data_IF_159138638096
#
_entry.id   IF_159138638096
#
_cell.length_a   1.000
_cell.length_b   1.000
_cell.length_c   1.000
_cell.angle_alpha   90.00
_cell.angle_beta   90.00
_cell.angle_gamma   90.00
#
_symmetry.space_group_name_H-M   'P 1'
#
loop_
_entity.id
_entity.type
_entity.pdbx_description
1 polymer ?
#
# COMPACT_ATOMS: atom_id res chain seq x y z
N UNK A 1 -10.26 24.37 28.24
CA UNK A 1 -9.65 22.87 28.12
C UNK A 1 -8.12 22.69 28.10
N UNK A 2 -7.29 22.36 28.92
CA UNK A 2 -5.96 22.29 29.33
C UNK A 2 -5.29 21.93 27.80
N UNK A 3 -4.24 22.26 27.33
CA UNK A 3 -3.88 21.36 26.06
C UNK A 3 -3.45 19.98 26.78
N UNK A 4 -4.05 18.99 26.03
CA UNK A 4 -3.52 17.75 26.17
C UNK A 4 -1.77 17.58 26.41
N UNK A 5 -1.61 17.15 27.39
CA UNK A 5 0.33 16.58 27.28
C UNK A 5 0.43 15.84 26.01
N UNK A 6 1.63 16.29 25.40
CA UNK A 6 2.18 15.26 24.22
C UNK A 6 2.61 14.41 24.58
N UNK A 7 2.43 12.60 24.01
CA UNK A 7 2.58 11.69 24.65
C UNK A 7 4.17 11.03 24.47
N UNK A 8 4.95 10.83 25.76
CA UNK A 8 6.19 10.67 25.44
C UNK A 8 6.72 9.51 24.87
N UNK A 9 5.48 8.88 24.32
CA UNK A 9 5.94 7.57 23.19
C UNK A 9 5.21 8.21 22.04
N UNK A 10 5.67 7.73 20.57
CA UNK A 10 5.48 8.17 19.37
C UNK A 10 4.53 6.79 18.86
N UNK A 11 4.82 5.58 19.82
CA UNK A 11 3.62 4.50 19.12
C UNK A 11 2.29 5.02 19.73
N UNK A 12 2.05 5.36 21.00
CA UNK A 12 0.66 5.72 21.37
C UNK A 12 0.15 7.30 20.72
N UNK A 13 1.10 8.22 20.22
CA UNK A 13 0.60 9.20 19.20
C UNK A 13 -0.07 8.60 17.91
N UNK A 14 0.93 7.61 17.21
CA UNK A 14 0.47 6.93 15.99
C UNK A 14 -1.00 6.00 16.44
N UNK A 15 -1.17 5.67 17.87
CA UNK A 15 -2.39 4.90 17.82
C UNK A 15 -3.40 5.89 17.96
N UNK A 16 -2.76 6.75 18.57
CA UNK A 16 -4.16 7.79 18.87
C UNK A 16 -4.66 8.68 18.11
N UNK A 17 -4.11 8.51 16.71
CA UNK A 17 -3.65 9.01 15.02
C UNK A 17 -4.70 8.21 14.38
N UNK A 18 -4.55 7.04 14.35
CA UNK A 18 -4.87 5.60 13.62
C UNK A 18 -6.65 5.42 14.32
N UNK A 19 -6.52 5.76 16.05
CA UNK A 19 -8.02 5.91 16.20
C UNK A 19 -8.65 6.79 15.85
N UNK A 20 -8.74 7.68 15.78
CA UNK A 20 -9.38 9.17 15.57
C UNK A 20 -10.03 9.38 14.10
N UNK A 21 -8.78 8.98 12.87
CA UNK A 21 -8.68 9.23 11.67
C UNK A 21 -8.67 8.22 10.85
N UNK A 22 -8.92 6.88 11.10
CA UNK A 22 -8.19 5.78 10.17
C UNK A 22 -9.51 4.56 10.98
N UNK A 23 -9.41 4.11 12.03
CA UNK A 23 -10.45 3.20 12.66
C UNK A 23 -11.63 3.23 12.22
N UNK A 24 -12.18 1.80 11.82
CA UNK A 24 -13.55 1.75 10.95
C UNK A 24 -13.94 2.57 9.56
N UNK A 25 -13.09 3.75 9.06
CA UNK A 25 -13.07 4.11 7.71
C UNK A 25 -12.45 3.49 7.00
N UNK A 26 -13.55 3.93 5.86
CA UNK A 26 -12.89 3.20 4.37
C UNK A 26 -13.05 4.38 3.40
N UNK A 27 -11.90 3.79 2.46
CA UNK A 27 -11.58 4.89 2.03
C UNK A 27 -11.26 4.43 0.60
N UNK A 28 -11.69 5.26 -0.84
CA UNK A 28 -11.80 4.60 -1.84
C UNK A 28 -11.03 5.46 -3.07
N UNK A 29 -10.11 5.13 -3.83
CA UNK A 29 -9.80 5.51 -5.38
C UNK A 29 -10.23 5.41 -6.15
N UNK A 30 -10.41 6.55 -6.40
CA UNK A 30 -11.57 6.50 -7.68
C UNK A 30 -10.68 6.25 -9.19
N UNK A 31 -11.41 5.31 -9.88
CA UNK A 31 -11.19 5.17 -11.43
C UNK A 31 -9.79 5.62 -12.05
N UNK A 32 -8.68 5.16 -12.35
CA UNK A 32 -7.75 5.96 -12.57
C UNK A 32 -7.03 5.58 -13.74
N UNK A 33 -6.84 5.50 -15.35
CA UNK A 33 -6.08 4.73 -16.04
C UNK A 33 -4.86 5.42 -16.00
N UNK A 34 -3.76 5.05 -16.43
CA UNK A 34 -2.60 5.33 -16.87
C UNK A 34 -1.49 4.39 -17.74
N UNK A 35 -0.94 4.61 -17.98
CA UNK A 35 0.30 4.08 -19.21
C UNK A 35 1.00 3.41 -18.17
N UNK A 36 1.74 2.19 -18.73
CA UNK A 36 2.86 1.16 -18.53
C UNK A 36 3.34 0.90 -19.58
N UNK A 37 4.16 -0.12 -19.24
CA UNK A 37 5.21 -0.14 -20.50
C UNK A 37 5.97 0.55 -21.72
N UNK A 38 6.35 1.65 -21.24
CA UNK A 38 6.31 2.91 -21.92
C UNK A 38 4.95 3.51 -23.10
N UNK A 39 4.16 2.89 -22.42
CA UNK A 39 2.64 3.62 -23.18
C UNK A 39 2.29 2.11 -23.82
N UNK A 40 2.37 1.31 -24.01
CA UNK A 40 2.20 0.06 -24.95
C UNK A 40 0.68 -0.53 -24.39
N UNK A 41 0.40 -0.09 -22.81
CA UNK A 41 -0.16 -0.96 -21.98
C UNK A 41 -1.17 0.27 -21.51
N UNK A 42 -2.50 0.07 -20.99
CA UNK A 42 -2.87 1.16 -19.89
C UNK A 42 -3.41 0.23 -19.09
N UNK A 43 -2.50 0.57 -17.65
CA UNK A 43 -3.38 0.30 -16.16
C UNK A 43 -4.48 1.09 -15.42
N UNK A 44 -6.05 0.21 -16.17
CA UNK A 44 -7.22 0.93 -15.18
C UNK A 44 -6.98 0.28 -13.64
N UNK A 45 -6.85 1.05 -12.69
CA UNK A 45 -7.22 1.11 -11.18
C UNK A 45 -8.39 1.59 -10.25
N UNK A 46 -8.80 0.53 -9.62
CA UNK A 46 -9.40 1.97 -8.67
C UNK A 46 -9.13 0.00 -7.27
N UNK A 47 -9.46 1.04 -5.95
CA UNK A 47 -9.58 0.31 -4.51
C UNK A 47 -10.31 0.78 -3.54
N UNK A 48 -11.08 0.28 -3.21
CA UNK A 48 -11.28 0.28 -1.55
C UNK A 48 -10.51 -0.45 -0.13
N UNK A 49 -10.18 0.69 0.55
CA UNK A 49 -8.78 0.04 1.58
C UNK A 49 -9.88 0.70 3.06
N UNK A 50 -10.16 -0.37 4.05
CA UNK A 50 -10.35 -0.46 5.08
C UNK A 50 -9.25 -0.43 6.21
N UNK A 51 -8.94 0.31 7.42
CA UNK A 51 -8.00 0.11 7.83
C UNK A 51 -8.88 -0.43 9.67
N UNK A 52 -8.61 -1.34 10.02
CA UNK A 52 -9.31 -2.35 11.34
C UNK A 52 -8.07 -2.86 12.58
N UNK A 53 -9.17 -3.63 13.23
CA UNK A 53 -8.43 -4.77 14.23
C UNK A 53 -7.25 -4.32 14.79
N UNK A 54 -6.94 -3.10 15.53
CA UNK A 54 -5.65 -2.48 16.05
C UNK A 54 -5.84 -3.21 17.28
N UNK A 55 -4.42 -3.59 17.51
CA UNK A 55 -4.03 -3.90 19.13
C UNK A 55 -3.08 -3.39 19.18
N UNK A 56 -2.77 -2.90 20.70
CA UNK A 56 -1.66 -2.20 20.44
C UNK A 56 -1.06 -2.65 22.28
N UNK A 57 0.28 -1.94 22.54
CA UNK A 57 0.82 -2.06 24.08
C UNK A 57 1.53 -0.77 23.98
N UNK A 58 2.31 -0.39 24.86
CA UNK A 58 3.14 0.74 25.16
C UNK A 58 4.52 0.62 23.90
N UNK A 59 4.74 -0.06 23.32
CA UNK A 59 5.49 -0.40 22.50
C UNK A 59 5.46 -0.96 21.01
N UNK A 60 4.35 -1.34 20.73
CA UNK A 60 3.75 -2.37 19.57
C UNK A 60 2.52 -1.73 19.56
N UNK A 61 2.29 -1.94 18.14
CA UNK A 61 0.94 -1.80 17.29
C UNK A 61 0.84 -2.91 16.32
N UNK A 62 -0.51 -3.78 15.86
CA UNK A 62 -0.81 -4.62 14.96
C UNK A 62 -2.17 -3.61 14.04
N UNK A 63 -2.62 -3.78 13.43
CA UNK A 63 -3.15 -3.22 12.72
C UNK A 63 -3.52 -3.98 11.20
N UNK A 64 -4.79 -4.64 10.59
CA UNK A 64 -5.10 -4.77 9.56
C UNK A 64 -5.46 -3.72 8.30
N UNK A 65 -4.97 -4.16 7.36
CA UNK A 65 -5.65 -3.04 6.44
C UNK A 65 -5.90 -4.16 5.09
N UNK A 66 -7.47 -3.95 4.89
CA UNK A 66 -8.40 -4.82 3.69
C UNK A 66 -8.88 -3.87 2.69
N UNK A 67 -7.82 -4.51 1.37
CA UNK A 67 -8.01 -4.08 0.34
C UNK A 67 -9.10 -4.91 -0.79
N UNK A 68 -10.04 -4.14 -1.44
CA UNK A 68 -10.63 -4.65 -2.38
C UNK A 68 -10.28 -3.91 -3.91
N UNK A 69 -9.52 -4.61 -5.23
CA UNK A 69 -9.25 -3.84 -5.74
C UNK A 69 -9.55 -4.47 -7.19
N UNK A 70 -9.38 -3.55 -8.11
CA UNK A 70 -10.13 -3.65 -9.70
C UNK A 70 -8.66 -3.19 -10.77
N UNK A 71 -8.45 -3.82 -10.85
CA UNK A 71 -7.32 -3.96 -11.77
C UNK A 71 -7.55 -4.53 -13.19
N UNK A 72 -7.15 -3.53 -14.49
CA UNK A 72 -7.51 -3.85 -15.77
C UNK A 72 -6.44 -3.38 -16.77
N UNK A 73 -5.70 -4.28 -17.02
CA UNK A 73 -4.69 -3.82 -18.36
C UNK A 73 -5.27 -4.09 -19.89
N UNK A 74 -5.43 -3.06 -20.69
CA UNK A 74 -5.33 -3.02 -22.25
C UNK A 74 -4.42 -3.02 -22.60
N UNK A 75 -4.36 -3.44 -23.89
CA UNK A 75 -3.05 -3.10 -25.33
C UNK A 75 -3.56 -1.67 -26.00
N UNK A 76 -2.78 -0.73 -25.80
CA UNK A 76 -3.00 0.28 -26.83
C UNK A 76 -3.27 0.62 -27.96
N UNK A 77 -2.90 -0.56 -28.65
CA UNK A 77 -3.21 -0.75 -30.13
C UNK A 77 -4.09 -1.68 -30.76
N UNK A 78 -4.61 -2.33 -29.67
CA UNK A 78 -5.29 -3.17 -30.16
C UNK A 78 -6.52 -3.44 -29.55
N UNK A 79 -7.01 -3.03 -28.49
CA UNK A 79 -7.33 -2.43 -27.73
C UNK A 79 -8.24 -3.70 -26.72
N UNK A 80 -7.83 -5.18 -26.68
CA UNK A 80 -7.38 -5.99 -25.92
C UNK A 80 -7.57 -6.12 -24.74
N UNK A 81 -8.51 -6.18 -24.02
CA UNK A 81 -7.77 -6.72 -22.35
C UNK A 81 -7.07 -7.86 -22.28
N UNK A 82 -5.62 -7.65 -21.51
CA UNK A 82 -4.94 -8.31 -21.36
C UNK A 82 -5.18 -8.71 -19.95
N UNK A 83 -5.29 -8.03 -18.83
CA UNK A 83 -5.96 -8.71 -17.69
C UNK A 83 -7.38 -7.73 -17.04
N UNK A 84 -8.03 -8.47 -16.19
CA UNK A 84 -9.24 -7.99 -15.61
C UNK A 84 -9.03 -8.84 -14.50
N UNK A 85 -9.41 -8.15 -13.05
CA UNK A 85 -8.78 -8.80 -11.86
C UNK A 85 -9.88 -7.90 -11.06
N UNK A 86 -10.35 -8.86 -10.12
CA UNK A 86 -10.94 -8.19 -9.00
C UNK A 86 -10.49 -8.94 -7.82
N UNK A 87 -9.95 -8.04 -6.88
CA UNK A 87 -9.32 -9.07 -5.76
C UNK A 87 -10.19 -8.63 -4.20
N UNK A 88 -9.64 -9.64 -3.31
CA UNK A 88 -10.13 -8.46 -2.22
C UNK A 88 -8.63 -9.53 -1.21
N UNK A 89 -8.34 -8.64 -0.35
CA UNK A 89 -6.48 -8.88 0.50
C UNK A 89 -6.80 -8.53 1.94
N UNK A 90 -6.57 -9.35 2.61
CA UNK A 90 -6.61 -8.70 4.04
C UNK A 90 -4.23 -8.53 4.13
N UNK A 91 -3.83 -7.67 4.70
CA UNK A 91 -2.81 -7.44 5.06
C UNK A 91 -2.67 -7.27 6.43
N UNK A 92 -1.67 -7.66 7.06
CA UNK A 92 -1.25 -7.40 8.23
C UNK A 92 -0.35 -6.37 8.77
N UNK A 93 -0.34 -4.93 9.43
CA UNK A 93 0.99 -4.43 10.13
C UNK A 93 1.02 -4.78 11.30
N UNK A 94 2.49 -5.20 11.52
CA UNK A 94 2.97 -5.68 13.06
C UNK A 94 4.33 -4.97 13.79
N UNK A 95 4.51 -3.84 14.00
CA UNK A 95 5.19 -2.54 14.18
C UNK A 95 5.28 -2.20 15.66
N UNK A 96 6.60 -2.15 15.79
CA UNK A 96 7.32 -1.72 17.41
C UNK A 96 8.42 -0.76 17.28
N UNK A 97 8.33 -0.42 18.46
CA UNK A 97 9.30 0.77 18.97
C UNK A 97 10.64 -0.09 19.07
N UNK A 98 11.74 0.35 18.46
CA UNK A 98 13.28 -0.39 18.33
C UNK A 98 14.13 0.13 19.87
N UNK A 99 14.25 -0.80 20.83
CA UNK A 99 14.82 -0.29 21.96
C UNK A 99 16.36 0.13 21.72
N UNK A 100 17.16 0.03 20.73
CA UNK A 100 18.42 0.26 20.08
C UNK A 100 18.73 2.01 19.65
N UNK A 101 17.56 1.96 19.36
CA UNK A 101 17.54 3.39 18.56
C UNK A 101 16.29 4.28 18.95
N UNK A 102 15.12 3.46 19.47
CA UNK A 102 14.27 4.44 19.58
C UNK A 102 13.20 4.10 18.17
N UNK A 103 13.70 4.32 17.08
CA UNK A 103 12.99 3.87 15.76
C UNK A 103 11.46 3.09 16.03
N UNK A 104 10.62 3.53 15.04
CA UNK A 104 9.53 2.88 15.05
C UNK A 104 9.49 2.45 13.42
N UNK A 105 9.61 0.59 13.57
CA UNK A 105 9.43 -0.36 12.33
C UNK A 105 9.03 -1.46 12.52
N UNK A 106 8.32 -2.20 11.56
CA UNK A 106 7.58 -3.38 11.78
C UNK A 106 7.44 -4.24 9.78
N UNK A 107 6.41 -4.82 9.89
CA UNK A 107 6.47 -5.99 8.76
C UNK A 107 5.01 -5.34 8.24
N UNK A 108 4.58 -5.74 7.05
CA UNK A 108 3.26 -6.21 6.43
C UNK A 108 3.45 -7.19 5.94
N UNK A 109 2.48 -8.34 6.44
CA UNK A 109 2.48 -9.43 5.60
C UNK A 109 0.52 -9.83 5.48
N UNK A 110 0.37 -10.35 3.94
CA UNK A 110 -0.31 -10.93 3.80
C UNK A 110 -1.03 -12.22 4.51
N UNK A 111 -2.22 -11.91 4.94
CA UNK A 111 -2.74 -12.85 5.54
C UNK A 111 -3.83 -13.85 4.75
N UNK A 112 -4.63 -13.15 3.92
CA UNK A 112 -5.70 -13.56 3.18
C UNK A 112 -5.85 -12.84 1.85
N UNK A 113 -5.93 -13.92 1.04
CA UNK A 113 -6.38 -12.88 -0.42
C UNK A 113 -7.43 -13.79 -0.93
N UNK A 114 -8.34 -13.38 -1.99
CA UNK A 114 -9.45 -14.04 -2.91
C UNK A 114 -9.11 -12.94 -3.88
N UNK A 115 -8.76 -13.83 -5.50
CA UNK A 115 -8.91 -13.37 -6.79
C UNK A 115 -9.81 -14.19 -7.72
N UNK A 116 -10.55 -12.74 -8.12
CA UNK A 116 -11.50 -13.33 -9.46
C UNK A 116 -10.89 -12.86 -10.79
N UNK A 117 -9.72 -14.01 -11.16
CA UNK A 117 -9.16 -13.73 -12.36
C UNK A 117 -9.25 -15.16 -12.99
N UNK A 118 -9.08 -15.74 -14.67
CA UNK A 118 -8.53 -16.46 -15.26
C UNK A 118 -7.16 -16.47 -15.77
N UNK A 119 -6.30 -15.06 -15.22
CA UNK A 119 -4.85 -14.82 -15.88
C UNK A 119 -3.99 -14.90 -14.78
N UNK A 120 -4.18 -13.83 -13.80
CA UNK A 120 -3.60 -13.26 -13.14
C UNK A 120 -2.96 -14.10 -11.88
N UNK A 121 -1.14 -14.24 -11.38
CA UNK A 121 -0.98 -14.97 -10.47
C UNK A 121 -1.61 -14.86 -8.87
N UNK A 122 -1.67 -15.47 -8.13
CA UNK A 122 -2.25 -15.36 -6.76
C UNK A 122 -0.65 -15.14 -5.51
N UNK A 123 0.03 -14.02 -5.51
CA UNK A 123 1.35 -14.14 -5.05
C UNK A 123 0.62 -13.48 -3.33
N UNK A 124 2.06 -14.19 -2.65
CA UNK A 124 1.97 -14.00 -1.28
C UNK A 124 2.95 -12.92 -1.28
N UNK A 125 2.80 -11.36 -0.70
CA UNK A 125 3.10 -10.74 -0.24
C UNK A 125 3.76 -10.26 1.19
N UNK A 126 5.11 -10.34 1.03
CA UNK A 126 5.65 -9.57 2.66
C UNK A 126 6.36 -8.40 1.93
N UNK A 127 6.36 -7.16 3.50
CA UNK A 127 7.04 -6.19 2.73
C UNK A 127 7.87 -5.40 4.44
N UNK A 128 8.96 -4.63 4.61
CA UNK A 128 9.32 -4.09 5.78
C UNK A 128 8.93 -3.13 5.46
N UNK A 129 8.21 -2.20 7.04
CA UNK A 129 7.72 -0.81 7.09
C UNK A 129 8.85 -0.28 8.19
N UNK A 130 9.44 0.91 7.49
CA UNK A 130 10.57 2.12 8.26
C UNK A 130 10.50 3.15 8.03
N UNK A 131 11.09 4.16 8.66
CA UNK A 131 11.04 5.87 8.22
C UNK A 131 9.69 6.31 9.08
N UNK A 132 8.86 5.11 10.24
CA UNK A 132 7.41 5.67 10.57
C UNK A 132 7.41 6.55 11.34
N UNK A 133 6.83 7.52 10.91
CA UNK A 133 6.74 8.76 11.54
C UNK A 133 5.21 9.67 11.67
N UNK A 134 4.88 10.54 12.61
CA UNK A 134 3.71 11.27 13.14
C UNK A 134 4.36 12.55 13.07
N UNK A 135 4.11 13.54 11.96
CA UNK A 135 4.54 14.83 11.92
C UNK A 135 3.70 15.90 11.50
N UNK A 136 3.11 16.63 12.53
CA UNK A 136 2.06 17.76 11.47
C UNK A 136 1.01 17.31 11.34
N UNK A 137 0.15 15.76 12.06
CA UNK A 137 -1.02 15.50 11.91
C UNK A 137 -0.09 14.82 10.39
N UNK A 138 0.45 14.33 9.97
CA UNK A 138 0.42 13.34 8.59
C UNK A 138 1.49 11.95 9.56
N UNK A 139 0.57 11.28 8.85
CA UNK A 139 0.88 10.04 9.68
C UNK A 139 1.64 8.73 8.63
N UNK A 140 2.93 8.94 8.25
CA UNK A 140 4.03 8.21 6.97
C UNK A 140 4.83 7.45 7.08
N UNK A 141 5.15 6.40 6.18
CA UNK A 141 6.43 5.29 6.62
C UNK A 141 6.74 5.13 5.34
N UNK A 142 7.41 4.40 5.15
CA UNK A 142 7.99 3.30 3.60
C UNK A 142 7.56 1.89 3.73
N UNK A 143 7.17 1.43 3.07
CA UNK A 143 6.93 -0.13 2.77
C UNK A 143 7.80 -0.16 1.27
N UNK A 144 8.85 -1.84 1.69
CA UNK A 144 9.36 -2.16 0.68
C UNK A 144 9.13 -3.88 0.78
N UNK A 145 8.22 -4.19 0.02
CA UNK A 145 8.38 -5.71 -0.93
C UNK A 145 9.72 -6.14 -0.35
N UNK A 146 9.76 -7.63 0.00
CA UNK A 146 10.92 -8.32 0.21
C UNK A 146 11.06 -9.49 -0.86
N UNK A 147 10.31 -9.75 -1.44
CA UNK A 147 10.45 -10.42 -2.78
C UNK A 147 9.68 -9.79 -3.75
N UNK A 148 9.79 -10.39 -4.59
CA UNK A 148 8.56 -9.62 -6.19
C UNK A 148 7.58 -10.55 -6.14
N UNK A 149 6.83 -9.35 -7.24
CA UNK A 149 6.01 -9.75 -7.78
C UNK A 149 6.17 -9.59 -9.35
N UNK A 150 4.64 -10.73 -10.08
CA UNK A 150 4.59 -10.65 -11.47
C UNK A 150 4.05 -10.11 -11.99
N UNK A 151 4.78 -8.99 -12.89
CA UNK A 151 3.99 -7.86 -13.49
C UNK A 151 3.63 -8.35 -15.27
N UNK A 152 3.36 -8.20 -15.98
CA UNK A 152 2.38 -8.55 -17.02
C UNK A 152 3.20 -7.87 -18.08
N UNK A 153 4.18 -8.40 -18.58
CA UNK A 153 4.88 -7.47 -19.98
C UNK A 153 3.50 -7.44 -21.20
N UNK A 154 4.16 -6.32 -22.21
CA UNK A 154 3.49 -6.33 -23.31
C UNK A 154 3.56 -7.54 -24.01
N UNK A 155 4.68 -8.16 -24.00
CA UNK A 155 4.94 -9.58 -24.78
C UNK A 155 4.23 -10.64 -24.31
N UNK A 156 3.31 -10.13 -23.49
CA UNK A 156 2.43 -11.31 -22.40
C UNK A 156 3.31 -12.23 -21.77
N UNK A 157 4.40 -12.14 -21.21
CA UNK A 157 5.16 -12.80 -20.36
C UNK A 157 4.70 -12.04 -19.00
N UNK A 158 5.38 -12.28 -17.95
CA UNK A 158 5.48 -12.10 -16.84
C UNK A 158 6.69 -11.84 -16.52
N UNK A 159 7.00 -10.76 -15.47
CA UNK A 159 8.73 -10.49 -15.55
C UNK A 159 8.29 -9.95 -13.80
N UNK A 160 9.39 -10.71 -13.01
CA UNK A 160 9.47 -9.87 -11.66
C UNK A 160 10.09 -8.28 -11.51
N UNK A 161 8.91 -8.14 -10.46
CA UNK A 161 9.40 -6.84 -10.24
C UNK A 161 8.88 -6.68 -8.74
N UNK A 162 9.69 -5.61 -7.97
CA UNK A 162 9.73 -5.66 -6.50
C UNK A 162 9.12 -3.82 -6.65
N UNK A 163 8.31 -3.38 -5.16
CA UNK A 163 7.69 -2.13 -5.21
C UNK A 163 8.58 -1.57 -3.94
N UNK A 164 8.62 -0.42 -3.44
CA UNK A 164 9.12 0.31 -2.81
C UNK A 164 7.98 1.64 -2.88
N UNK A 165 7.06 1.58 -1.32
CA UNK A 165 6.25 2.48 -1.88
C UNK A 165 6.40 3.53 -0.24
N UNK A 166 6.29 5.05 -0.80
CA UNK A 166 6.01 5.98 0.27
C UNK A 166 4.82 5.67 1.04
N UNK A 167 4.41 5.76 1.97
CA UNK A 167 2.67 6.11 2.55
C UNK A 167 2.51 7.15 3.10
N UNK A 168 1.42 7.90 2.96
CA UNK A 168 1.02 8.86 4.06
C UNK A 168 -0.59 8.69 4.83
N UNK A 169 -1.03 8.95 5.63
CA UNK A 169 -2.05 9.25 6.15
C UNK A 169 -2.27 10.58 6.71
N UNK A 170 -3.36 11.55 6.18
CA UNK A 170 -3.57 13.04 6.88
C UNK A 170 -4.96 13.28 6.44
N UNK A 171 -5.20 13.74 7.27
CA UNK A 171 -6.72 14.52 6.83
C UNK A 171 -6.98 15.83 6.62
N UNK A 172 -7.97 16.05 5.27
CA UNK A 172 -7.93 16.90 4.75
C UNK A 172 -9.55 17.32 4.60
N UNK A 173 -9.76 18.66 4.95
CA UNK A 173 -11.01 18.83 5.27
C UNK A 173 -12.20 17.86 5.51
N UNK A 174 -11.58 17.62 6.73
CA UNK A 174 -12.28 16.75 7.68
C UNK A 174 -12.72 15.24 7.40
N UNK A 175 -12.24 14.84 5.88
CA UNK A 175 -12.02 13.73 5.50
C UNK A 175 -10.75 12.95 5.64
N UNK A 176 -10.40 11.47 5.39
CA UNK A 176 -9.11 11.17 5.70
C UNK A 176 -8.90 10.44 4.20
N UNK A 177 -7.51 10.82 4.00
CA UNK A 177 -7.09 11.04 2.57
C UNK A 177 -5.62 9.82 3.11
N UNK A 178 -5.53 8.70 2.31
CA UNK A 178 -4.61 7.89 2.49
C UNK A 178 -3.66 7.95 0.67
N UNK A 179 -2.98 8.43 0.67
CA UNK A 179 -1.78 8.52 -0.63
C UNK A 179 -0.45 7.33 -0.58
N UNK A 180 -0.53 6.98 -1.67
CA UNK A 180 0.89 5.80 -2.06
C UNK A 180 1.37 6.33 -3.10
N UNK A 181 2.76 6.74 -3.00
CA UNK A 181 4.07 7.20 -4.17
C UNK A 181 4.85 5.72 -4.14
N UNK A 182 4.44 5.26 -5.53
CA UNK A 182 5.46 3.91 -5.71
C UNK A 182 6.72 3.81 -6.58
N UNK A 183 7.92 3.18 -6.02
CA UNK A 183 9.00 2.92 -7.03
C UNK A 183 8.57 1.34 -7.37
N UNK A 184 9.34 1.47 -8.70
CA UNK A 184 9.15 0.06 -9.24
C UNK A 184 10.69 -0.59 -9.60
N UNK A 185 10.52 -1.34 -9.30
CA UNK A 185 12.63 -1.90 -9.56
C UNK A 185 12.14 -3.43 -10.39
N UNK A 186 12.51 -3.95 -11.60
CA UNK A 186 13.15 -5.02 -12.07
C UNK A 186 14.09 -6.09 -10.83
N UNK A 187 13.64 -7.43 -10.75
CA UNK A 187 14.43 -8.10 -9.89
C UNK A 187 14.94 -9.40 -10.49
N UNK A 188 15.82 -9.63 -10.60
CA UNK A 188 16.64 -10.84 -10.68
C UNK A 188 15.92 -11.96 -9.70
N UNK A 189 15.07 -13.07 -10.45
CA UNK A 189 14.30 -14.00 -9.42
C UNK A 189 15.58 -15.05 -8.63
N UNK A 190 16.84 -14.81 -9.25
CA UNK A 190 18.04 -15.92 -8.64
C UNK A 190 18.76 -15.32 -7.56
N UNK A 191 18.96 -13.52 -7.72
CA UNK A 191 19.86 -13.02 -6.44
C UNK A 191 18.89 -12.43 -5.81
N UNK A 192 18.19 -12.05 -6.11
CA UNK A 192 17.24 -10.76 -6.20
C UNK A 192 17.85 -9.69 -5.51
N UNK A 193 18.64 -9.18 -6.45
CA UNK A 193 19.09 -7.67 -6.92
C UNK A 193 17.75 -7.22 -7.52
N UNK A 194 18.06 -5.90 -7.41
CA UNK A 194 16.98 -5.10 -7.81
C UNK A 194 17.85 -3.96 -8.79
N UNK A 195 16.90 -3.72 -9.62
CA UNK A 195 17.32 -2.68 -10.54
C UNK A 195 16.06 -1.23 -10.91
N UNK A 196 16.09 -0.24 -11.16
CA UNK A 196 15.17 0.84 -10.66
C UNK A 196 14.25 0.20 -12.52
N UNK A 197 13.16 0.18 -12.09
CA UNK A 197 12.72 -0.29 -13.38
C UNK A 197 11.80 0.71 -14.53
N UNK A 198 11.76 0.72 -15.42
CA UNK A 198 10.98 1.85 -16.15
C UNK A 198 9.75 2.29 -16.44
N UNK A 199 9.02 1.23 -15.66
CA UNK A 199 7.89 1.43 -15.46
C UNK A 199 7.60 2.40 -13.99
N UNK A 200 6.74 3.47 -14.73
CA UNK A 200 6.29 4.76 -13.82
C UNK A 200 4.58 4.43 -13.26
N UNK A 201 4.54 4.05 -12.25
CA UNK A 201 2.79 4.12 -11.30
C UNK A 201 2.64 5.59 -11.22
N UNK A 202 1.63 6.11 -11.52
CA UNK A 202 1.27 7.66 -10.93
C UNK A 202 1.27 7.32 -8.83
N UNK A 203 1.25 8.39 -8.39
CA UNK A 203 0.86 9.20 -7.28
C UNK A 203 -0.73 8.31 -7.19
N UNK A 204 -1.06 7.01 -5.92
CA UNK A 204 -2.40 6.89 -5.92
C UNK A 204 -2.73 7.51 -4.87
N UNK A 205 -4.46 8.20 -4.68
CA UNK A 205 -5.17 8.18 -3.30
C UNK A 205 -6.07 7.98 -3.46
N UNK A 206 -6.12 7.74 -2.51
CA UNK A 206 -7.96 6.92 -1.73
C UNK A 206 -8.53 8.12 -0.44
N UNK A 207 -9.93 8.13 -0.49
CA UNK A 207 -10.34 9.29 0.14
C UNK A 207 -11.73 8.37 0.44
N UNK A 208 -11.63 8.99 1.82
CA UNK A 208 -13.27 9.31 2.74
C UNK A 208 -14.16 9.54 1.81
N UNK A 209 -15.32 8.51 1.17
CA UNK A 209 -16.59 9.31 0.50
C UNK A 209 -17.44 9.48 1.93
N UNK A 210 -17.80 11.09 2.03
CA UNK A 210 -19.21 11.66 2.57
C UNK A 210 -20.39 9.98 2.26
N UNK A 211 -20.93 9.47 3.24
CA UNK A 211 -22.10 9.13 4.14
C UNK A 211 -23.01 10.26 3.28
#
# INVERSE_FOLDING_TARGET
MPPKKKSDNIVDEIVDFLRKNVNGRTLYTDETTFAIEGGRLLLTYSDQISLSNMFFSKVKYTMDMFVVGKEKITDTKTGNVIKDTYSSSLYRYSVAKRQSTGAVTGILTLVASSLMSDTAPEESIASVAWNIKLENNEFSWIEEQMLYRDQIGFDGKYRPIALRTKCRIFVDNGNTVYVHDVECFDVDPETLVRTPSETKYPRFISKERRA
#
